data_IF_977769827598
#
_entry.id   IF_977769827598
#
_cell.length_a   1.000
_cell.length_b   1.000
_cell.length_c   1.000
_cell.angle_alpha   90.00
_cell.angle_beta   90.00
_cell.angle_gamma   90.00
#
_symmetry.space_group_name_H-M   'P 1'
#
loop_
_entity.id
_entity.type
_entity.pdbx_description
1 polymer ?
#
# COMPACT_ATOMS: atom_id res chain seq x y z
N UNK A 1 -11.44 -17.93 9.48
CA UNK A 1 -10.60 -18.77 8.49
C UNK A 1 -9.10 -18.10 7.75
N UNK A 2 -8.59 -18.17 8.15
CA UNK A 2 -7.47 -16.46 7.90
C UNK A 2 -7.08 -16.52 6.69
N UNK A 3 -7.40 -14.53 6.47
CA UNK A 3 -7.17 -14.16 5.36
C UNK A 3 -5.46 -13.74 4.92
N UNK A 4 -4.89 -14.92 5.53
CA UNK A 4 -3.55 -15.33 4.64
C UNK A 4 -3.47 -16.13 3.76
N UNK A 5 -4.93 -17.01 3.72
CA UNK A 5 -5.44 -17.99 2.64
C UNK A 5 -5.86 -17.40 1.74
N UNK A 6 -6.28 -16.12 1.75
CA UNK A 6 -7.27 -15.55 0.78
C UNK A 6 -5.91 -15.27 -0.67
N UNK A 7 -4.93 -14.41 0.28
CA UNK A 7 -4.03 -13.52 -0.47
C UNK A 7 -2.60 -14.66 -1.06
N UNK A 8 -2.85 -15.66 -0.36
CA UNK A 8 -1.77 -16.46 -0.79
C UNK A 8 -2.66 -17.61 -1.99
N UNK A 9 -4.01 -17.88 -1.95
CA UNK A 9 -4.43 -18.33 -3.14
C UNK A 9 -4.89 -17.47 -4.02
N UNK A 10 -5.01 -15.78 -4.05
CA UNK A 10 -4.62 -15.03 -4.81
C UNK A 10 -3.68 -14.92 -5.81
N UNK A 11 -3.70 -14.87 -7.15
CA UNK A 11 -2.65 -15.01 -8.06
C UNK A 11 -1.83 -14.27 -7.91
N UNK A 12 -1.10 -13.50 -6.27
CA UNK A 12 -0.54 -11.88 -6.17
C UNK A 12 0.94 -12.57 -5.86
N UNK A 13 1.63 -11.68 -6.78
CA UNK A 13 3.35 -12.42 -6.17
C UNK A 13 3.87 -12.31 -4.97
N UNK A 14 4.51 -12.81 -4.53
CA UNK A 14 5.16 -13.25 -3.34
C UNK A 14 5.42 -11.15 -2.60
N UNK A 15 6.16 -11.11 -3.85
CA UNK A 15 6.30 -9.25 -3.02
C UNK A 15 5.30 -8.89 -2.94
N UNK A 16 4.31 -8.82 -3.42
CA UNK A 16 3.06 -8.24 -3.24
C UNK A 16 2.77 -8.47 -1.84
N UNK A 17 2.41 -9.78 -1.38
CA UNK A 17 2.10 -10.43 -0.06
C UNK A 17 2.70 -9.64 0.81
N UNK A 18 4.34 -9.43 0.68
CA UNK A 18 5.32 -9.07 1.74
C UNK A 18 5.14 -7.48 2.32
N UNK A 19 4.14 -6.40 0.85
CA UNK A 19 4.12 -5.06 1.00
C UNK A 19 2.96 -4.84 1.30
N UNK A 20 1.63 -6.09 0.88
CA UNK A 20 0.29 -5.80 1.63
C UNK A 20 0.51 -6.32 3.18
N UNK A 21 1.35 -7.27 4.12
CA UNK A 21 1.43 -7.39 5.38
C UNK A 21 1.99 -6.46 6.22
N UNK A 22 3.14 -5.70 5.51
CA UNK A 22 3.53 -4.27 5.78
C UNK A 22 2.49 -3.14 5.98
N UNK A 23 2.16 -2.98 5.07
CA UNK A 23 0.69 -1.98 5.07
C UNK A 23 -0.25 -2.18 6.30
N UNK A 24 -0.78 -3.28 6.49
CA UNK A 24 -1.65 -3.69 7.19
C UNK A 24 -1.20 -3.06 8.64
N UNK A 25 -0.16 -3.92 8.78
CA UNK A 25 0.46 -4.30 10.13
C UNK A 25 1.00 -2.66 10.83
N UNK A 26 0.75 -1.59 9.48
CA UNK A 26 0.98 -0.01 10.32
C UNK A 26 -0.62 0.55 9.64
N UNK A 27 -1.71 -0.29 9.76
CA UNK A 27 -2.56 0.81 9.60
C UNK A 27 -3.17 1.61 10.95
N UNK A 28 -3.95 2.67 11.05
CA UNK A 28 -4.66 2.94 12.13
C UNK A 28 -6.18 2.38 11.63
N UNK A 29 -6.81 2.63 12.93
CA UNK A 29 -8.21 1.84 13.48
C UNK A 29 -9.40 2.29 12.32
N UNK A 30 -8.64 2.87 11.11
CA UNK A 30 -9.51 2.87 10.36
C UNK A 30 -8.91 2.52 8.55
N UNK A 31 -8.11 1.66 8.99
CA UNK A 31 -7.62 0.85 7.85
C UNK A 31 -6.68 1.50 6.70
N UNK A 32 -6.46 2.64 7.53
CA UNK A 32 -5.32 3.67 6.56
C UNK A 32 -3.61 3.63 7.00
N UNK A 33 -2.76 3.52 5.82
CA UNK A 33 -1.45 4.13 6.16
C UNK A 33 -0.90 5.20 5.20
N UNK A 34 -0.31 5.59 5.57
CA UNK A 34 0.58 6.55 4.45
C UNK A 34 2.21 6.81 4.84
N UNK A 35 2.62 5.45 4.36
CA UNK A 35 4.24 5.89 4.55
C UNK A 35 4.59 6.37 2.95
N UNK A 36 5.66 6.59 2.44
CA UNK A 36 6.10 6.92 1.58
C UNK A 36 6.77 5.70 0.51
N UNK A 37 6.81 5.68 -0.39
CA UNK A 37 7.43 4.62 -1.20
C UNK A 37 8.98 4.59 -0.96
N UNK A 38 9.34 5.23 -0.50
CA UNK A 38 10.93 5.30 -0.04
C UNK A 38 11.19 4.27 1.55
N UNK A 39 10.09 4.88 1.88
CA UNK A 39 10.24 4.19 3.39
C UNK A 39 9.56 2.49 3.41
N UNK A 40 8.79 2.42 2.58
CA UNK A 40 8.27 1.14 2.15
C UNK A 40 9.53 -0.01 1.90
N UNK A 41 10.25 0.72 0.76
CA UNK A 41 11.62 0.55 0.09
C UNK A 41 12.99 -0.58 1.13
N UNK A 42 12.63 0.88 1.77
CA UNK A 42 14.12 1.10 2.62
C UNK A 42 13.88 0.23 4.17
N UNK A 43 12.31 0.46 4.65
CA UNK A 43 12.26 -0.92 5.64
C UNK A 43 11.83 -1.98 5.43
N UNK A 44 11.69 -2.98 3.95
CA UNK A 44 11.71 -4.08 3.34
C UNK A 44 12.69 -4.56 2.56
N UNK A 45 13.79 -3.85 2.31
CA UNK A 45 15.41 -3.98 1.90
C UNK A 45 15.02 -4.07 0.41
N UNK A 46 13.98 -3.50 -0.38
CA UNK A 46 13.38 -3.58 -1.77
C UNK A 46 12.90 -2.79 -2.56
N UNK A 47 13.84 -2.44 -3.85
CA UNK A 47 13.45 -1.36 -4.69
C UNK A 47 12.31 -0.35 -4.82
N UNK A 48 11.89 0.81 -4.55
CA UNK A 48 11.20 1.91 -5.01
C UNK A 48 10.38 1.10 -5.83
N UNK A 49 10.74 0.61 -7.26
CA UNK A 49 10.40 -0.05 -8.19
C UNK A 49 9.62 -1.47 -7.98
N UNK A 50 10.07 -1.70 -7.15
CA UNK A 50 9.64 -3.24 -7.00
C UNK A 50 8.24 -2.98 -5.64
N UNK A 51 8.44 -2.17 -4.83
CA UNK A 51 7.49 -1.71 -4.01
C UNK A 51 6.51 -0.92 -4.84
N UNK A 52 6.44 0.24 -6.13
CA UNK A 52 5.14 0.22 -6.89
C UNK A 52 4.74 -0.55 -7.83
N UNK A 53 5.44 -1.67 -8.37
CA UNK A 53 4.68 -2.88 -8.92
C UNK A 53 3.82 -3.85 -7.97
N UNK A 54 4.68 -3.83 -7.07
CA UNK A 54 3.90 -4.55 -5.69
C UNK A 54 2.07 -3.64 -5.33
N UNK A 55 2.77 -2.43 -4.94
CA UNK A 55 1.49 -1.76 -4.85
C UNK A 55 0.22 -2.02 -6.12
N UNK A 56 0.50 -2.08 -6.95
CA UNK A 56 0.08 -1.65 -8.33
C UNK A 56 -0.84 -3.30 -8.61
N UNK A 57 0.08 -4.65 -7.95
CA UNK A 57 -0.63 -5.75 -8.38
C UNK A 57 -1.67 -5.86 -6.71
N UNK A 58 -1.55 -5.46 -5.75
CA UNK A 58 -2.37 -5.55 -4.23
C UNK A 58 -3.49 -4.15 -5.00
N UNK A 59 -3.53 -3.30 -5.76
CA UNK A 59 -4.63 -2.10 -6.18
C UNK A 59 -5.51 -3.23 -7.54
N UNK A 60 -5.25 -4.27 -8.34
CA UNK A 60 -5.33 -4.75 -9.33
C UNK A 60 -6.24 -6.00 -8.68
N UNK A 61 -5.94 -6.72 -7.53
CA UNK A 61 -6.32 -7.64 -7.00
C UNK A 61 -7.45 -7.29 -5.52
N UNK A 62 -7.86 -5.55 -5.85
CA UNK A 62 -8.45 -5.33 -4.90
C UNK A 62 -8.27 -5.90 -3.39
N UNK A 63 -6.79 -5.71 -3.21
CA UNK A 63 -6.45 -5.46 -1.62
C UNK A 63 -6.21 -4.05 -0.76
N UNK A 64 -5.84 -3.20 -1.52
CA UNK A 64 -5.93 -2.15 -1.35
C UNK A 64 -6.22 -1.17 -2.27
N UNK A 65 -6.35 -0.03 -1.76
CA UNK A 65 -6.31 1.22 -2.63
C UNK A 65 -5.58 2.37 -2.37
N UNK A 66 -5.29 2.75 -3.01
CA UNK A 66 -4.33 3.75 -3.52
C UNK A 66 -4.90 5.65 -3.85
N UNK A 67 -4.29 6.29 -3.04
CA UNK A 67 -5.23 7.61 -2.88
C UNK A 67 -3.67 8.53 -2.92
N UNK A 68 -3.44 9.34 -4.47
CA UNK A 68 -2.45 10.26 -4.32
C UNK A 68 -2.81 11.89 -3.38
N UNK A 69 -2.10 11.88 -2.43
CA UNK A 69 -2.76 13.26 -2.01
C UNK A 69 -1.31 14.38 -2.11
N UNK A 70 -2.07 15.42 -2.44
CA UNK A 70 -0.75 16.56 -2.94
C UNK A 70 -1.50 17.56 -1.73
N UNK A 71 -0.42 18.42 -1.57
CA UNK A 71 0.02 19.97 -0.84
C UNK A 71 -0.87 20.92 -1.60
N UNK A 72 -2.46 21.50 -1.27
CA UNK A 72 -3.44 22.37 -2.05
C UNK A 72 -2.96 23.24 -0.40
N UNK A 73 -2.20 24.82 -1.25
CA UNK A 73 -2.86 25.90 -0.70
C UNK A 73 -2.92 27.08 -1.74
N UNK A 74 -4.04 27.38 -1.03
CA UNK A 74 -4.81 28.58 -2.15
C UNK A 74 -4.51 28.46 -3.60
N UNK A 75 -5.35 26.97 -3.54
CA UNK A 75 -5.44 26.32 -5.06
C UNK A 75 -4.36 26.48 -5.70
N UNK A 76 -3.26 26.49 -5.17
CA UNK A 76 -1.46 26.01 -5.71
C UNK A 76 -1.34 24.69 -5.46
N UNK A 77 -0.61 23.93 -6.35
CA UNK A 77 -0.17 22.51 -5.85
C UNK A 77 1.45 22.53 -5.53
N UNK A 78 1.61 22.67 -4.16
CA UNK A 78 3.18 23.00 -3.52
C UNK A 78 3.83 21.83 -3.17
N UNK A 79 3.59 20.69 -4.22
CA UNK A 79 4.13 19.07 -3.86
C UNK A 79 3.06 18.27 -3.57
N UNK A 80 3.76 17.07 -3.41
CA UNK A 80 3.38 15.07 -3.52
C UNK A 80 2.93 15.05 -2.30
N UNK A 81 2.15 15.11 -1.27
CA UNK A 81 2.04 14.43 -0.06
C UNK A 81 2.13 12.75 -0.19
N UNK A 82 2.55 12.19 0.75
CA UNK A 82 2.84 10.59 1.22
C UNK A 82 1.60 10.12 0.45
N UNK A 83 1.34 9.09 -0.05
CA UNK A 83 0.06 8.49 -0.85
C UNK A 83 -0.76 7.68 0.58
N UNK A 84 -2.28 7.91 0.74
CA UNK A 84 -2.91 7.63 1.50
C UNK A 84 -3.43 5.85 0.62
N UNK A 85 -2.60 4.89 1.58
CA UNK A 85 -3.20 3.74 1.57
C UNK A 85 -4.58 2.90 2.28
N UNK A 86 -5.36 2.27 1.93
CA UNK A 86 -6.73 1.75 2.84
C UNK A 86 -6.72 0.50 2.67
N UNK A 87 -6.22 0.01 3.23
CA UNK A 87 -5.99 -1.89 3.03
C UNK A 87 -7.57 -2.59 3.34
N UNK A 88 -7.97 -3.17 2.64
CA UNK A 88 -9.08 -4.14 2.70
C UNK A 88 -8.85 -5.02 3.26
N UNK A 89 -9.95 -5.84 4.50
CA UNK A 89 -9.70 -6.93 4.94
C UNK A 89 -11.36 -7.68 4.40
N UNK A 90 -11.45 -9.01 3.37
CA UNK A 90 -12.07 -9.87 2.87
C UNK A 90 -12.10 -10.74 4.09
N UNK A 91 -13.39 -10.23 4.84
CA UNK A 91 -13.59 -11.04 6.37
C UNK A 91 -14.61 -12.06 5.60
#
# INVERSE_FOLDING_TARGET
MGYLNSIYTADVPSRAVNVYRYLRDRTNDQKQCYPSMDRIASDLHISVSTVNRAINDLVRAGFIEKKNQFRTYDKKTYGKKSNLYTVHSFD
#
